data_IF_889478128542
#
_entry.id   IF_889478128542
#
_cell.length_a   1.000
_cell.length_b   1.000
_cell.length_c   1.000
_cell.angle_alpha   90.00
_cell.angle_beta   90.00
_cell.angle_gamma   90.00
#
_symmetry.space_group_name_H-M   'P 1'
#
loop_
_entity.id
_entity.type
_entity.pdbx_description
1 polymer ?
#
# COMPACT_ATOMS: atom_id res chain seq x y z
N UNK A 1 -15.07 -18.74 -1.75
CA UNK A 1 -15.24 -19.74 -1.90
C UNK A 1 -13.20 -20.47 -1.76
N UNK A 2 -13.00 -19.60 -1.36
CA UNK A 2 -11.74 -20.20 -0.36
C UNK A 2 -12.25 -21.40 0.58
N UNK A 3 -13.70 -21.04 1.39
CA UNK A 3 -14.05 -22.03 2.40
C UNK A 3 -14.82 -23.27 1.71
N UNK A 4 -15.05 -23.19 0.18
CA UNK A 4 -14.98 -24.36 -0.83
C UNK A 4 -13.93 -25.44 -1.16
N UNK A 5 -12.44 -24.48 -1.69
CA UNK A 5 -11.58 -25.14 -1.45
C UNK A 5 -11.23 -25.67 -0.19
N UNK A 6 -10.75 -25.06 0.36
CA UNK A 6 -10.73 -25.71 1.97
C UNK A 6 -11.96 -27.57 2.51
N UNK A 7 -12.77 -27.55 2.25
CA UNK A 7 -13.67 -28.29 2.16
C UNK A 7 -13.64 -29.49 1.44
N UNK A 8 -13.05 -29.02 0.07
CA UNK A 8 -12.90 -30.12 -0.98
C UNK A 8 -11.69 -30.94 -0.63
N UNK A 9 -10.59 -30.45 0.40
CA UNK A 9 -9.95 -31.13 1.03
C UNK A 9 -9.02 -32.67 -0.34
N UNK A 10 -8.90 -32.16 -1.23
CA UNK A 10 -8.32 -32.03 -2.51
C UNK A 10 -9.35 -32.97 -3.23
N UNK A 11 -10.30 -33.26 -3.19
CA UNK A 11 -11.17 -33.75 -3.65
C UNK A 11 -11.83 -33.37 -5.22
N UNK A 12 -11.52 -33.39 -6.40
CA UNK A 12 -12.04 -32.60 -7.12
C UNK A 12 -12.81 -32.79 -7.86
N UNK A 13 -13.91 -33.04 -7.20
CA UNK A 13 -15.33 -33.75 -7.51
C UNK A 13 -16.05 -32.84 -6.56
N UNK A 14 -15.59 -31.78 -5.70
CA UNK A 14 -16.21 -31.30 -4.99
C UNK A 14 -15.61 -30.11 -5.04
N UNK A 15 -14.62 -29.78 -5.68
CA UNK A 15 -13.76 -28.22 -6.37
C UNK A 15 -15.03 -27.21 -6.62
N UNK A 16 -14.91 -26.14 -6.47
CA UNK A 16 -15.60 -25.20 -6.57
C UNK A 16 -15.29 -25.02 -8.53
N UNK A 17 -16.06 -24.91 -8.94
CA UNK A 17 -15.56 -24.01 -10.22
C UNK A 17 -14.20 -23.16 -10.47
N UNK A 18 -13.44 -23.27 -10.76
CA UNK A 18 -12.06 -22.07 -10.57
C UNK A 18 -12.20 -20.62 -11.35
N UNK A 19 -11.91 -19.90 -10.00
CA UNK A 19 -12.11 -18.29 -10.00
C UNK A 19 -10.65 -18.14 -9.86
N UNK A 20 -9.93 -17.53 -11.06
CA UNK A 20 -8.80 -16.84 -10.78
C UNK A 20 -8.56 -15.57 -10.12
N UNK A 21 -9.92 -14.85 -10.12
CA UNK A 21 -9.88 -13.85 -9.25
C UNK A 21 -9.53 -13.87 -7.71
N UNK A 22 -10.38 -15.00 -7.46
CA UNK A 22 -10.28 -15.54 -6.10
C UNK A 22 -9.50 -16.54 -5.63
N UNK A 23 -8.78 -17.58 -6.55
CA UNK A 23 -7.46 -17.86 -6.44
C UNK A 23 -6.50 -16.67 -6.14
N UNK A 24 -6.70 -15.88 -6.76
CA UNK A 24 -5.21 -14.29 -6.54
C UNK A 24 -5.76 -14.13 -4.60
N UNK A 25 -6.83 -14.11 -4.71
CA UNK A 25 -6.53 -13.67 -3.03
C UNK A 25 -6.47 -14.60 -1.77
N UNK A 26 -6.59 -15.80 -2.57
CA UNK A 26 -5.91 -16.66 -1.39
C UNK A 26 -4.38 -16.42 -0.71
N UNK A 27 -3.50 -16.47 -1.13
CA UNK A 27 -2.85 -16.35 -0.66
C UNK A 27 -2.09 -14.82 0.27
N UNK A 28 -3.37 -13.49 0.20
CA UNK A 28 -3.66 -12.66 1.47
C UNK A 28 -4.41 -13.18 2.20
N UNK A 29 -5.51 -14.33 1.98
CA UNK A 29 -6.38 -14.61 3.31
C UNK A 29 -5.47 -15.54 4.43
N UNK A 30 -4.16 -16.12 3.70
CA UNK A 30 -3.75 -16.96 4.12
C UNK A 30 -1.97 -16.15 4.58
N UNK A 31 -2.03 -14.86 4.56
CA UNK A 31 -0.96 -14.19 5.31
C UNK A 31 0.44 -14.22 4.40
N UNK A 32 0.64 -15.23 3.23
CA UNK A 32 1.64 -15.36 2.70
C UNK A 32 2.52 -14.46 1.87
N UNK A 33 1.01 -13.40 1.69
CA UNK A 33 1.35 -12.22 1.03
C UNK A 33 0.87 -10.83 1.21
N UNK A 34 0.98 -9.61 1.96
CA UNK A 34 -0.04 -8.64 1.94
C UNK A 34 -0.52 -7.86 0.60
N UNK A 35 -1.68 -7.85 1.33
CA UNK A 35 -2.67 -7.10 0.28
C UNK A 35 -2.00 -5.38 0.34
N UNK A 36 -1.62 -4.76 -1.29
CA UNK A 36 -1.14 -3.76 -1.79
C UNK A 36 -2.88 -3.03 -1.58
N UNK A 37 -2.77 -1.54 -0.94
CA UNK A 37 -3.93 -0.65 -1.33
C UNK A 37 -3.42 0.58 -1.58
N UNK A 38 -3.76 0.63 -2.50
CA UNK A 38 -4.01 1.89 -3.21
C UNK A 38 -5.19 2.73 -2.49
N UNK A 39 -4.26 4.10 -2.01
CA UNK A 39 -4.86 5.35 -1.32
C UNK A 39 -4.58 6.42 -0.97
N UNK A 40 -4.83 7.22 -1.74
CA UNK A 40 -4.48 8.82 -1.99
C UNK A 40 -4.92 9.91 -0.64
N UNK A 41 -6.24 9.82 -0.32
CA UNK A 41 -6.66 10.62 0.39
C UNK A 41 -7.21 9.91 1.51
N UNK A 42 -7.03 11.05 2.81
CA UNK A 42 -7.30 10.37 4.41
C UNK A 42 -8.86 9.14 4.69
N UNK A 43 -9.62 9.62 4.02
CA UNK A 43 -10.57 8.78 3.99
C UNK A 43 -10.82 7.56 3.45
N UNK A 44 -10.23 7.49 2.31
CA UNK A 44 -9.31 6.13 1.44
C UNK A 44 -8.37 5.47 2.17
N UNK A 45 -7.44 5.90 2.63
CA UNK A 45 -6.66 5.32 3.90
C UNK A 45 -7.29 4.66 4.84
N UNK A 46 -8.33 5.40 5.53
CA UNK A 46 -8.99 4.81 6.56
C UNK A 46 -9.97 3.97 6.31
N UNK A 47 -10.47 3.56 5.13
CA UNK A 47 -11.53 2.73 4.55
C UNK A 47 -10.12 1.87 3.94
N UNK A 48 -8.91 1.58 3.27
CA UNK A 48 -8.31 0.43 3.57
C UNK A 48 -8.20 -0.17 4.41
N UNK A 49 -7.58 0.68 5.87
CA UNK A 49 -7.16 0.49 7.31
C UNK A 49 -8.56 -0.63 7.78
N UNK A 50 -9.54 0.02 7.97
CA UNK A 50 -10.92 -0.61 8.16
C UNK A 50 -11.00 -2.14 7.53
N UNK A 51 -11.18 -1.86 5.93
CA UNK A 51 -11.27 -3.35 5.62
C UNK A 51 -10.03 -4.17 5.83
N UNK A 52 -9.05 -3.61 6.28
CA UNK A 52 -8.05 -5.11 6.60
C UNK A 52 -8.06 -5.28 8.02
N UNK A 53 -8.63 -4.65 8.52
CA UNK A 53 -8.90 -5.45 10.02
C UNK A 53 -10.42 -6.08 10.23
N UNK A 54 -11.22 -5.48 9.10
CA UNK A 54 -12.61 -6.47 9.04
C UNK A 54 -12.23 -7.54 8.51
N UNK A 55 -11.16 -8.14 7.46
CA UNK A 55 -10.92 -8.85 7.21
C UNK A 55 -9.56 -10.02 7.73
N UNK A 56 -8.89 -9.26 8.53
CA UNK A 56 -7.85 -9.78 9.32
C UNK A 56 -6.42 -10.07 8.51
N UNK A 57 -6.07 -8.81 7.35
CA UNK A 57 -5.06 -9.18 6.42
C UNK A 57 -4.17 -8.06 6.30
N UNK A 58 -3.18 -8.80 6.44
CA UNK A 58 -1.82 -7.74 6.37
C UNK A 58 -1.84 -7.00 5.00
N UNK A 59 -1.45 -5.64 5.31
CA UNK A 59 -1.51 -4.50 4.01
C UNK A 59 -0.17 -4.02 3.71
N UNK A 60 -0.41 -3.22 2.57
CA UNK A 60 0.84 -1.84 2.52
C UNK A 60 -0.20 -0.80 2.11
N UNK A 61 0.18 0.32 2.46
CA UNK A 61 -0.41 1.26 1.89
C UNK A 61 0.28 2.19 0.87
N UNK A 62 -0.06 2.25 -0.62
CA UNK A 62 0.73 2.64 -1.45
C UNK A 62 -0.12 4.35 -1.93
N UNK A 63 0.82 4.85 -2.07
CA UNK A 63 0.79 6.46 -2.26
C UNK A 63 0.76 7.70 -1.07
N UNK A 64 -0.47 7.25 0.14
CA UNK A 64 -0.37 7.96 1.48
C UNK A 64 -0.50 9.24 0.89
N UNK A 65 -0.89 9.79 -0.08
CA UNK A 65 -0.85 11.40 -0.62
C UNK A 65 -1.24 12.20 0.31
N UNK A 66 -1.88 12.23 1.28
CA UNK A 66 -2.85 12.83 2.38
C UNK A 66 -2.51 12.14 4.25
N UNK A 67 -1.25 11.48 3.91
CA UNK A 67 -0.80 10.78 4.99
C UNK A 67 -0.10 11.83 5.98
N UNK A 68 0.45 12.98 5.48
CA UNK A 68 0.86 14.12 6.27
C UNK A 68 -0.34 14.98 7.22
N UNK A 69 -1.58 14.76 6.77
CA UNK A 69 -2.64 14.83 7.78
C UNK A 69 -3.39 14.45 8.53
N UNK A 70 -3.05 13.02 8.72
CA UNK A 70 -3.09 11.85 9.27
C UNK A 70 -2.16 11.27 10.13
N UNK A 71 -0.98 11.58 10.48
CA UNK A 71 0.10 11.43 10.75
C UNK A 71 -0.33 10.37 11.90
N UNK A 72 -0.70 11.13 12.92
CA UNK A 72 -0.73 10.28 14.72
C UNK A 72 -1.51 9.04 14.68
N UNK A 73 -2.50 8.64 13.70
CA UNK A 73 -3.08 7.99 13.36
C UNK A 73 -2.50 7.02 12.57
N UNK A 74 -1.53 7.33 11.56
CA UNK A 74 -0.76 6.42 10.41
C UNK A 74 0.13 5.65 12.14
N UNK A 75 0.60 6.60 12.70
CA UNK A 75 2.12 5.59 13.46
C UNK A 75 1.13 4.64 14.28
N UNK A 76 -0.40 4.64 15.00
CA UNK A 76 -0.70 4.34 15.37
C UNK A 76 -1.02 2.77 15.04
N UNK A 77 -1.19 2.60 13.78
CA UNK A 77 -1.72 1.34 12.65
C UNK A 77 -0.13 0.71 12.69
N UNK A 78 1.37 1.60 12.21
CA UNK A 78 2.17 0.82 12.38
C UNK A 78 2.65 0.27 11.20
N UNK A 79 1.75 0.76 9.92
CA UNK A 79 1.92 -0.26 8.73
C UNK A 79 2.69 0.21 7.83
N UNK A 80 3.22 -0.75 6.80
CA UNK A 80 4.59 -0.13 6.06
C UNK A 80 3.61 0.82 4.77
N UNK A 81 4.41 1.92 4.53
CA UNK A 81 3.64 3.01 3.75
C UNK A 81 5.00 2.81 2.37
N UNK A 82 4.16 2.87 1.37
CA UNK A 82 5.15 3.38 0.18
C UNK A 82 4.30 4.80 -0.45
N UNK A 83 5.27 5.76 0.15
CA UNK A 83 4.58 7.13 -0.56
C UNK A 83 5.61 7.55 -1.44
N UNK A 84 4.20 8.20 -2.65
CA UNK A 84 4.78 8.72 -3.85
C UNK A 84 4.27 8.73 -4.34
N UNK A 85 4.26 8.92 -5.91
CA UNK A 85 5.35 9.44 -6.89
C UNK A 85 5.03 11.16 -5.88
N UNK A 86 5.67 11.92 -5.79
CA UNK A 86 5.86 12.91 -4.64
C UNK A 86 6.15 14.02 -6.03
N UNK A 87 6.65 13.94 -7.13
CA UNK A 87 6.70 14.35 -8.48
C UNK A 87 5.73 14.70 -8.86
N UNK A 88 5.65 15.68 -9.87
CA UNK A 88 4.53 16.00 -10.90
C UNK A 88 3.52 16.81 -10.35
N UNK A 89 2.58 17.27 -10.98
CA UNK A 89 1.47 18.35 -10.77
C UNK A 89 0.18 17.21 -9.98
N UNK A 90 -0.82 17.37 -9.35
CA UNK A 90 -1.63 16.92 -9.00
C UNK A 90 -2.56 16.91 -10.24
N UNK A 91 -2.52 15.83 -10.79
CA UNK A 91 -3.52 15.27 -12.37
C UNK A 91 -5.14 15.11 -12.14
N UNK A 92 -5.35 14.47 -10.57
CA UNK A 92 -6.66 13.93 -10.31
C UNK A 92 -6.88 14.80 -9.01
N UNK A 93 -7.63 14.73 -8.68
CA UNK A 93 -8.82 15.54 -7.70
C UNK A 93 -8.24 14.83 -6.31
N UNK A 94 -8.18 13.59 -6.22
CA UNK A 94 -8.05 12.38 -5.26
C UNK A 94 -6.28 13.07 -4.64
N UNK A 95 -5.95 13.96 -5.65
CA UNK A 95 -3.96 14.66 -5.06
C UNK A 95 -3.99 15.50 -4.85
N UNK A 96 -4.91 16.36 -4.79
CA UNK A 96 -5.13 17.67 -4.76
C UNK A 96 -4.15 18.24 -3.33
N UNK A 97 -4.28 17.75 -2.45
CA UNK A 97 -3.49 18.30 -1.03
C UNK A 97 -2.22 17.16 -1.54
N UNK A 98 -1.54 16.82 -2.23
CA UNK A 98 -0.46 16.38 -2.42
C UNK A 98 0.79 17.13 -1.85
N UNK A 99 1.55 17.16 -0.87
CA UNK A 99 2.97 17.84 -0.33
C UNK A 99 4.07 17.10 -0.43
N UNK A 100 4.82 17.76 -0.67
CA UNK A 100 6.33 17.30 -1.01
C UNK A 100 6.93 16.42 0.03
N UNK A 101 6.84 16.86 1.38
CA UNK A 101 6.76 16.76 2.82
C UNK A 101 6.51 15.94 2.98
N UNK A 102 5.30 14.79 2.56
CA UNK A 102 4.68 13.86 3.09
C UNK A 102 5.56 12.68 3.55
N UNK A 103 6.34 12.36 3.02
CA UNK A 103 7.22 10.76 3.29
C UNK A 103 8.12 11.04 4.24
N UNK A 104 8.90 12.52 4.27
CA UNK A 104 9.47 13.44 5.37
C UNK A 104 8.85 13.20 6.48
N UNK A 105 7.68 14.00 6.60
CA UNK A 105 6.86 14.56 7.84
C UNK A 105 6.98 12.56 8.61
N UNK A 106 6.19 11.79 7.88
CA UNK A 106 5.53 10.49 7.99
C UNK A 106 7.08 9.45 8.60
N UNK A 107 8.27 9.37 8.30
CA UNK A 107 9.46 8.85 8.50
C UNK A 107 9.96 10.01 9.76
N UNK A 108 9.35 11.09 9.98
CA UNK A 108 10.37 11.76 11.26
C UNK A 108 9.39 11.37 12.09
N UNK A 109 8.36 11.27 11.78
CA UNK A 109 6.88 10.77 13.14
C UNK A 109 7.30 9.23 13.42
N UNK A 110 8.40 8.79 12.83
CA UNK A 110 8.07 7.18 13.04
C UNK A 110 7.54 6.00 12.30
N UNK A 111 6.91 6.29 11.18
CA UNK A 111 6.56 5.48 10.79
C UNK A 111 7.22 4.96 9.60
N UNK A 112 6.87 3.54 8.94
CA UNK A 112 7.76 2.73 8.03
C UNK A 112 7.91 3.26 6.67
N UNK A 113 8.34 4.48 5.91
CA UNK A 113 8.20 4.63 4.95
C UNK A 113 9.78 3.86 3.84
N UNK A 114 9.08 3.58 3.12
CA UNK A 114 9.62 3.46 1.37
C UNK A 114 8.69 4.93 0.59
N UNK A 115 9.83 4.95 -0.53
CA UNK A 115 9.51 6.42 -1.42
C UNK A 115 9.69 5.32 -3.21
N UNK A 116 8.78 5.71 -3.40
CA UNK A 116 8.27 4.92 -4.82
C UNK A 116 8.00 6.18 -5.77
N UNK A 117 8.22 5.90 -7.17
CA UNK A 117 8.07 6.64 -8.00
C UNK A 117 6.86 6.28 -9.11
N UNK A 118 6.10 4.93 -8.66
CA UNK A 118 4.91 4.40 -9.32
C UNK A 118 4.99 4.01 -11.01
N UNK A 119 6.78 3.55 -11.33
CA UNK A 119 7.32 3.48 -12.70
C UNK A 119 6.13 2.71 -13.54
N UNK A 120 5.73 3.39 -14.50
CA UNK A 120 6.52 4.20 -15.13
C UNK A 120 5.48 5.73 -15.28
N UNK A 121 4.65 6.29 -14.11
CA UNK A 121 4.38 7.05 -13.67
C UNK A 121 5.49 8.41 -14.06
N UNK A 122 6.34 8.21 -13.05
CA UNK A 122 7.51 8.80 -12.61
C UNK A 122 8.76 7.70 -12.92
N UNK A 123 9.84 7.99 -14.07
CA UNK A 123 10.78 7.11 -14.73
C UNK A 123 11.82 6.68 -13.35
N UNK A 124 11.66 5.64 -13.41
CA UNK A 124 12.73 5.34 -11.90
C UNK A 124 13.88 5.65 -11.41
N UNK A 125 14.86 6.10 -12.91
CA UNK A 125 15.83 7.05 -12.18
C UNK A 125 15.66 8.22 -11.65
N UNK A 126 14.38 9.19 -11.43
CA UNK A 126 14.48 9.90 -10.60
C UNK A 126 14.20 9.86 -9.09
N UNK A 127 14.33 8.43 -9.33
CA UNK A 127 13.83 8.23 -7.70
C UNK A 127 14.74 8.82 -6.32
N UNK A 128 16.51 8.74 -6.78
CA UNK A 128 17.20 9.76 -5.99
C UNK A 128 16.75 11.36 -5.89
N UNK A 129 16.19 11.85 -6.31
CA UNK A 129 15.64 13.07 -6.30
C UNK A 129 14.35 13.35 -5.75
N UNK A 130 13.87 12.74 -5.26
CA UNK A 130 12.44 12.56 -4.15
C UNK A 130 13.33 12.91 -2.60
N UNK A 131 13.41 13.69 -2.05
CA UNK A 131 13.86 14.00 -1.05
C UNK A 131 12.86 13.96 0.05
N UNK A 132 13.76 12.92 1.13
CA UNK A 132 13.18 13.65 2.32
C UNK A 132 14.69 13.94 2.97
N UNK A 133 14.90 15.00 3.61
CA UNK A 133 16.11 15.52 4.16
C UNK A 133 16.02 14.68 4.76
N UNK A 134 18.03 13.81 5.23
CA UNK A 134 18.01 13.00 6.57
C UNK A 134 17.90 13.08 7.58
N UNK A 135 17.82 12.15 8.73
CA UNK A 135 18.80 10.91 8.90
C UNK A 135 18.22 9.76 8.20
N UNK A 136 17.11 9.00 8.46
CA UNK A 136 16.43 7.66 8.24
C UNK A 136 15.63 7.69 7.31
N UNK A 137 16.14 7.47 6.14
CA UNK A 137 15.19 6.55 4.88
C UNK A 137 15.65 5.99 4.29
N UNK A 138 15.14 4.16 4.58
CA UNK A 138 15.56 2.86 4.14
C UNK A 138 14.69 3.53 2.16
N UNK A 139 15.40 3.65 1.33
CA UNK A 139 15.37 3.22 0.26
C UNK A 139 15.05 1.75 0.10
N UNK A 140 13.92 1.53 -0.59
CA UNK A 140 13.32 0.49 -0.57
C UNK A 140 13.09 0.94 -2.51
N UNK A 141 14.39 0.05 -3.38
CA UNK A 141 13.74 0.37 -4.60
C UNK A 141 12.80 -0.77 -4.88
N UNK A 142 11.65 -0.29 -5.39
CA UNK A 142 10.62 -2.06 -5.11
C UNK A 142 10.73 -1.90 -6.73
N UNK A 143 11.36 -2.82 -6.56
CA UNK A 143 11.58 -3.16 -8.22
C UNK A 143 10.24 -4.93 -8.59
N UNK A 144 9.21 -4.43 -9.13
CA UNK A 144 8.28 -5.41 -9.40
C UNK A 144 8.56 -5.45 -11.56
N UNK A 145 9.10 -6.61 -11.31
CA UNK A 145 8.65 -7.10 -12.56
C UNK A 145 7.46 -7.94 -12.23
#
# INVERSE_FOLDING_TARGET
>A
YKAKVDAADGDITKMPVYDAKCEALIPVLEHKIPLKAHAHQANDIFNAIRVAKEFGLDITLEHVTEGHLIVDELVKENLPLAVGPSFGHASKFEMHNKCWETAGILANAGCHVSIITDAPVIPLHYLPLNPPKPPFIHFVASLFL
#
